data_IF_033436825716
#
_entry.id   IF_033436825716
#
_cell.length_a   1.000
_cell.length_b   1.000
_cell.length_c   1.000
_cell.angle_alpha   90.00
_cell.angle_beta   90.00
_cell.angle_gamma   90.00
#
_symmetry.space_group_name_H-M   'P 1'
#
loop_
_entity.id
_entity.type
_entity.pdbx_description
1 polymer ?
#
# COMPACT_ATOMS: atom_id res chain seq x y z
N UNK A 1 -0.70 -0.21 -10.65
CA UNK A 1 -2.04 -0.66 -9.83
C UNK A 1 -1.69 -0.58 -8.72
N UNK A 2 -1.93 0.34 -7.45
CA UNK A 2 -2.18 -0.38 -6.19
C UNK A 2 -3.40 -1.01 -5.41
N UNK A 3 -2.89 -2.09 -5.21
CA UNK A 3 -3.70 -3.27 -4.36
C UNK A 3 -3.91 -2.85 -2.98
N UNK A 4 -5.79 -2.76 -2.80
CA UNK A 4 -5.74 -2.42 -1.51
C UNK A 4 -6.01 -0.63 -1.12
N UNK A 5 -5.07 -0.05 -1.96
CA UNK A 5 -5.32 1.59 -1.84
C UNK A 5 -7.48 2.15 -1.33
N UNK A 6 -6.64 2.86 -0.50
CA UNK A 6 -8.22 3.04 0.25
C UNK A 6 -7.86 3.87 1.19
N UNK A 7 -9.25 4.83 1.29
CA UNK A 7 -9.45 5.49 2.37
C UNK A 7 -9.54 5.68 3.40
N UNK A 8 -9.33 5.99 4.63
CA UNK A 8 -9.74 5.64 6.34
C UNK A 8 -9.96 6.94 6.75
N UNK A 9 -11.00 7.18 7.24
CA UNK A 9 -11.28 8.16 8.04
C UNK A 9 -11.87 8.51 9.50
N UNK A 10 -10.74 9.01 10.63
CA UNK A 10 -11.08 9.04 12.42
C UNK A 10 -11.58 10.27 12.45
N UNK A 11 -13.28 10.26 12.99
CA UNK A 11 -13.52 11.61 13.71
C UNK A 11 -12.96 11.81 15.46
N UNK A 12 -11.94 12.36 15.92
CA UNK A 12 -11.73 13.04 16.94
C UNK A 12 -12.88 13.45 17.89
N UNK A 13 -12.17 13.75 18.99
CA UNK A 13 -12.88 14.28 19.90
C UNK A 13 -12.86 15.96 19.91
N UNK A 14 -12.21 16.44 19.32
CA UNK A 14 -11.59 17.73 18.82
C UNK A 14 -12.64 18.54 17.90
N UNK A 15 -12.80 19.69 18.11
CA UNK A 15 -13.72 20.72 17.19
C UNK A 15 -12.40 21.62 16.84
N UNK A 16 -12.60 22.75 15.63
CA UNK A 16 -12.31 23.70 15.07
C UNK A 16 -11.48 24.34 15.96
N UNK A 17 -11.97 25.10 17.20
CA UNK A 17 -11.97 25.92 18.02
C UNK A 17 -10.64 25.27 19.14
N UNK A 18 -10.47 23.92 19.19
CA UNK A 18 -9.55 23.44 19.86
C UNK A 18 -7.82 23.40 18.84
N UNK A 19 -7.99 23.51 17.39
CA UNK A 19 -7.24 23.85 16.42
C UNK A 19 -6.28 25.11 16.80
N UNK A 20 -4.80 25.05 16.56
CA UNK A 20 -3.79 26.23 16.68
C UNK A 20 -4.07 27.13 15.63
N UNK A 21 -4.15 28.01 15.66
CA UNK A 21 -4.08 29.35 14.74
C UNK A 21 -2.98 28.78 13.69
N UNK A 22 -2.14 28.14 13.71
CA UNK A 22 -1.09 27.86 13.21
C UNK A 22 -0.81 25.82 13.05
N UNK A 23 -1.23 25.55 12.38
CA UNK A 23 -0.93 23.92 11.55
C UNK A 23 0.49 22.99 11.56
N UNK A 24 1.31 24.27 11.17
CA UNK A 24 2.64 23.76 11.01
C UNK A 24 3.82 23.06 12.27
N UNK A 25 3.16 23.01 13.27
CA UNK A 25 3.42 22.08 14.43
C UNK A 25 3.40 20.65 14.16
N UNK A 26 1.73 20.66 14.14
CA UNK A 26 1.00 19.81 13.89
C UNK A 26 1.42 18.65 11.98
N UNK A 27 1.73 19.69 11.48
CA UNK A 27 2.06 18.57 10.11
C UNK A 27 3.56 18.28 10.59
N UNK A 28 4.40 18.97 11.02
CA UNK A 28 5.92 18.15 11.50
C UNK A 28 6.23 17.29 12.20
N UNK A 29 4.90 17.45 13.02
CA UNK A 29 4.31 16.35 13.92
C UNK A 29 4.10 14.86 13.41
N UNK A 30 3.22 14.87 12.26
CA UNK A 30 2.24 13.83 11.41
C UNK A 30 3.86 13.43 10.76
N UNK A 31 4.13 14.55 9.86
CA UNK A 31 5.52 14.28 8.82
C UNK A 31 6.70 13.31 9.52
N UNK A 32 6.73 13.71 10.70
CA UNK A 32 7.84 12.58 11.89
C UNK A 32 7.81 11.52 12.26
N UNK A 33 6.45 11.78 12.63
CA UNK A 33 5.73 10.56 12.57
C UNK A 33 5.32 8.85 11.89
N UNK A 34 4.89 9.72 10.48
CA UNK A 34 4.89 8.99 9.42
C UNK A 34 5.68 8.95 8.24
N UNK A 35 6.46 7.45 8.11
CA UNK A 35 7.50 8.14 7.08
C UNK A 35 6.92 8.07 5.76
N UNK A 36 6.93 9.02 4.74
CA UNK A 36 6.55 9.30 3.38
C UNK A 36 7.59 9.89 2.72
N UNK A 37 6.70 9.94 1.07
CA UNK A 37 7.67 10.37 0.46
C UNK A 37 8.92 9.63 -0.18
N UNK A 38 10.18 9.69 -1.39
CA UNK A 38 10.58 9.20 -1.66
C UNK A 38 11.87 9.97 -2.22
N UNK A 39 13.11 9.31 -1.39
CA UNK A 39 14.55 9.77 -1.99
C UNK A 39 14.82 9.60 -3.41
N UNK A 40 15.07 10.21 -4.00
CA UNK A 40 15.79 10.11 -5.53
C UNK A 40 17.22 10.18 -5.31
N UNK A 41 17.88 9.23 -5.81
CA UNK A 41 19.48 9.37 -6.10
C UNK A 41 19.67 7.54 -5.29
N UNK A 42 21.42 7.46 -6.01
CA UNK A 42 21.80 6.03 -5.77
C UNK A 42 22.73 6.10 -4.44
N UNK A 43 22.29 5.50 -3.12
CA UNK A 43 22.51 5.33 -2.13
C UNK A 43 22.74 6.05 -1.00
N UNK A 44 21.53 6.68 -1.01
CA UNK A 44 20.73 7.75 0.29
C UNK A 44 19.64 6.49 0.82
N UNK A 45 19.56 6.28 2.12
CA UNK A 45 18.36 5.36 2.72
C UNK A 45 16.56 6.57 2.51
N UNK A 46 16.13 5.34 1.93
CA UNK A 46 14.79 5.93 1.58
C UNK A 46 14.33 6.93 2.46
N UNK A 47 14.09 7.78 2.59
CA UNK A 47 13.31 8.84 3.86
C UNK A 47 11.89 8.82 3.84
N UNK A 48 11.15 8.30 2.73
CA UNK A 48 9.27 7.21 3.01
C UNK A 48 9.54 5.65 3.24
N UNK A 49 10.54 5.46 3.84
CA UNK A 49 10.90 4.27 4.98
C UNK A 49 11.15 4.32 5.96
N UNK A 50 10.88 3.28 6.99
CA UNK A 50 11.52 2.71 8.32
C UNK A 50 13.07 2.53 8.19
N UNK A 51 13.98 2.84 8.84
CA UNK A 51 15.79 2.82 9.01
C UNK A 51 15.27 1.65 9.63
N UNK A 52 14.70 1.52 10.91
CA UNK A 52 14.24 0.38 11.91
C UNK A 52 13.22 0.64 12.08
N UNK A 53 12.07 -0.51 12.16
CA UNK A 53 10.40 -0.53 11.87
C UNK A 53 10.46 -0.43 13.47
N UNK A 54 9.35 0.33 14.06
CA UNK A 54 8.78 0.47 15.37
C UNK A 54 8.14 -0.77 16.11
N UNK A 55 8.21 -1.42 17.31
CA UNK A 55 7.52 -2.69 17.60
C UNK A 55 6.24 -2.80 17.09
N UNK A 56 5.14 -2.01 16.52
CA UNK A 56 4.14 -1.96 16.26
C UNK A 56 3.72 -2.15 15.08
N UNK A 57 5.09 -2.10 14.20
CA UNK A 57 5.04 -2.40 12.41
C UNK A 57 6.02 -3.48 13.05
N UNK A 58 6.58 -4.00 13.64
CA UNK A 58 6.98 -5.47 13.95
C UNK A 58 5.77 -6.85 14.37
N UNK A 59 4.91 -6.04 15.43
CA UNK A 59 3.74 -7.13 15.70
C UNK A 59 2.78 -6.96 14.34
N UNK A 60 2.98 -6.70 13.33
CA UNK A 60 1.80 -5.98 12.64
C UNK A 60 2.45 -7.05 11.44
N UNK A 61 3.68 -6.77 11.07
CA UNK A 61 4.10 -7.59 10.28
C UNK A 61 4.43 -9.24 10.13
N UNK A 62 4.99 -9.77 11.96
CA UNK A 62 4.58 -11.11 12.43
C UNK A 62 3.43 -11.43 11.61
N UNK A 63 1.96 -11.02 11.71
CA UNK A 63 0.55 -11.72 11.21
C UNK A 63 0.72 -11.89 9.65
N UNK A 64 1.69 -10.56 8.95
CA UNK A 64 1.73 -10.81 7.31
C UNK A 64 2.89 -12.02 6.91
N UNK A 65 4.21 -12.39 8.37
CA UNK A 65 4.88 -13.20 7.19
C UNK A 65 4.65 -14.37 6.74
N UNK A 66 3.88 -15.83 7.51
CA UNK A 66 3.50 -16.72 6.59
C UNK A 66 3.09 -16.58 5.75
N UNK A 67 2.43 -15.32 4.95
CA UNK A 67 1.96 -15.22 2.80
C UNK A 67 2.95 -14.42 2.79
N UNK A 68 3.83 -13.96 3.06
CA UNK A 68 4.61 -12.79 2.49
C UNK A 68 5.86 -13.97 2.12
N UNK A 69 6.26 -14.82 2.96
CA UNK A 69 7.06 -16.00 3.02
C UNK A 69 6.53 -17.13 1.74
N UNK A 70 5.31 -17.48 1.60
CA UNK A 70 4.62 -18.36 0.73
C UNK A 70 4.73 -17.05 -0.26
N UNK A 71 4.42 -16.37 -0.65
CA UNK A 71 4.85 -15.18 -1.79
C UNK A 71 6.00 -15.17 -2.40
N UNK A 72 7.08 -15.06 -1.58
CA UNK A 72 8.72 -14.75 -1.94
C UNK A 72 9.04 -16.41 -2.55
N UNK A 73 8.59 -17.34 -1.60
CA UNK A 73 9.20 -18.62 -2.02
C UNK A 73 8.33 -19.12 -3.71
N UNK A 74 7.26 -18.65 -3.49
CA UNK A 74 7.02 -19.28 -4.86
C UNK A 74 6.84 -18.16 -6.53
N UNK A 75 7.24 -16.79 -5.76
CA UNK A 75 7.47 -15.89 -6.97
C UNK A 75 8.67 -15.02 -5.85
N UNK A 76 10.11 -15.20 -6.26
CA UNK A 76 10.88 -14.51 -5.28
C UNK A 76 11.43 -12.93 -5.81
N UNK A 77 10.88 -12.81 -7.24
CA UNK A 77 10.67 -11.11 -7.57
C UNK A 77 10.21 -10.39 -6.67
N UNK A 78 9.47 -10.87 -5.60
CA UNK A 78 8.96 -9.95 -4.23
C UNK A 78 9.71 -9.37 -3.45
N UNK A 79 10.80 -10.52 -3.14
CA UNK A 79 11.76 -10.22 -2.58
C UNK A 79 12.61 -8.55 -2.58
N UNK A 80 12.18 -7.80 -3.55
CA UNK A 80 12.76 -6.86 -4.07
C UNK A 80 11.95 -5.54 -3.56
N UNK A 81 11.28 -5.79 -3.29
CA UNK A 81 10.15 -4.48 -2.55
C UNK A 81 9.85 -4.37 -1.47
N UNK A 82 11.14 -4.53 -0.35
CA UNK A 82 11.00 -3.47 0.69
C UNK A 82 9.75 -3.53 1.69
N UNK A 83 9.08 -4.92 1.31
CA UNK A 83 7.35 -4.78 2.38
C UNK A 83 7.91 -4.76 3.50
N UNK A 84 8.81 -5.26 4.37
CA UNK A 84 8.90 -4.54 6.31
C UNK A 84 9.36 -2.80 6.47
N UNK A 85 9.95 -2.74 5.37
CA UNK A 85 10.36 -1.31 5.66
C UNK A 85 9.27 -0.28 5.55
N UNK A 86 8.58 -0.60 4.31
CA UNK A 86 6.95 0.00 3.57
C UNK A 86 6.02 0.00 4.95
N UNK A 87 5.66 -1.24 5.40
CA UNK A 87 4.29 -1.18 6.29
C UNK A 87 4.32 -0.26 7.27
N UNK A 88 3.28 0.46 7.48
CA UNK A 88 2.96 1.63 7.93
C UNK A 88 3.67 2.63 7.66
N UNK A 89 3.99 3.11 6.65
CA UNK A 89 4.28 4.47 5.85
C UNK A 89 3.36 4.86 4.76
N UNK A 90 3.72 5.93 4.59
CA UNK A 90 2.76 6.64 4.04
C UNK A 90 2.43 6.79 1.94
N UNK A 91 3.78 6.81 1.99
CA UNK A 91 4.18 6.57 0.37
C UNK A 91 4.63 8.15 -0.18
N UNK A 92 3.93 7.79 -1.67
CA UNK A 92 4.17 8.82 -2.81
C UNK A 92 2.97 8.57 -3.41
N UNK A 93 2.82 10.32 -4.62
CA UNK A 93 1.70 9.62 -5.71
C UNK A 93 0.58 10.87 -5.08
N UNK A 94 -1.17 9.95 -4.91
CA UNK A 94 -2.26 10.71 -4.38
C UNK A 94 -1.96 10.05 -3.12
N UNK A 95 -1.36 9.90 -2.43
CA UNK A 95 -1.67 9.11 -0.68
C UNK A 95 -1.04 10.62 0.31
N UNK A 96 -1.89 11.09 0.78
CA UNK A 96 -1.87 11.82 2.06
C UNK A 96 -2.56 11.49 3.35
N UNK A 97 -1.86 12.08 4.61
CA UNK A 97 -3.16 12.21 5.74
C UNK A 97 -3.51 14.26 5.57
N UNK A 98 -4.96 13.98 6.11
CA UNK A 98 -5.48 15.32 6.08
C UNK A 98 -6.12 15.68 7.10
N UNK A 99 -6.29 17.02 7.60
CA UNK A 99 -6.70 17.15 8.88
C UNK A 99 -7.84 18.09 8.43
N UNK A 100 -9.21 17.31 8.48
CA UNK A 100 -10.58 18.21 7.75
C UNK A 100 -11.50 18.72 8.69
N UNK A 101 -12.35 19.68 9.04
CA UNK A 101 -13.67 19.82 9.74
C UNK A 101 -14.78 19.53 8.66
N UNK A 102 -15.82 18.61 9.51
CA UNK A 102 -17.46 18.69 9.25
C UNK A 102 -18.07 19.27 9.28
N UNK A 103 -19.37 19.45 8.50
CA UNK A 103 -19.98 21.00 8.48
C UNK A 103 -20.39 21.13 10.19
N UNK A 104 -20.31 20.63 10.94
CA UNK A 104 -20.02 20.43 12.58
C UNK A 104 -19.18 21.03 13.54
N UNK A 105 -17.75 22.20 12.94
CA UNK A 105 -16.27 22.19 13.20
C UNK A 105 -16.06 20.74 13.73
N UNK A 106 -16.17 19.75 13.78
CA UNK A 106 -15.63 18.44 14.50
C UNK A 106 -14.29 18.46 13.19
N UNK A 107 -13.07 18.04 14.12
CA UNK A 107 -12.25 17.38 13.33
C UNK A 107 -12.09 15.84 12.82
N UNK A 108 -11.78 15.57 12.01
CA UNK A 108 -11.47 14.68 11.38
C UNK A 108 -9.94 14.34 10.71
N UNK A 109 -9.67 12.96 10.81
CA UNK A 109 -8.12 12.55 10.14
C UNK A 109 -8.52 11.54 8.82
N UNK A 110 -8.44 12.11 7.85
CA UNK A 110 -8.14 11.62 6.81
C UNK A 110 -7.03 10.55 6.28
N UNK A 111 -6.98 9.33 5.79
CA UNK A 111 -5.93 8.86 5.70
C UNK A 111 -6.24 8.10 4.22
N UNK A 112 -5.05 8.55 3.04
CA UNK A 112 -5.16 7.22 1.81
C UNK A 112 -3.66 7.00 1.88
N UNK A 113 -4.26 5.70 1.56
CA UNK A 113 -2.67 4.66 1.39
C UNK A 113 -3.15 3.51 0.82
N UNK A 114 -1.96 2.22 0.98
CA UNK A 114 -2.57 1.23 0.16
C UNK A 114 -1.47 0.28 0.51
N UNK A 115 -0.91 -0.71 -0.13
CA UNK A 115 -0.19 -1.46 0.03
C UNK A 115 0.94 -1.39 -0.70
N UNK A 116 1.90 -0.18 -1.24
CA UNK A 116 2.59 0.37 -1.39
C UNK A 116 3.56 -0.63 -2.54
N UNK A 117 4.93 -0.77 -2.92
CA UNK A 117 5.80 -1.19 -3.48
C UNK A 117 5.40 -2.75 -3.45
N UNK A 118 4.66 -3.51 -3.47
CA UNK A 118 4.60 -4.90 -3.08
C UNK A 118 3.22 -4.85 -3.46
N UNK A 119 2.03 -4.58 -3.72
CA UNK A 119 0.95 -4.90 -4.24
C UNK A 119 0.68 -4.07 -5.92
N UNK A 120 1.87 -2.73 -6.16
CA UNK A 120 2.26 -2.65 -7.64
C UNK A 120 3.02 -3.71 -7.91
N UNK A 121 3.93 -4.48 -7.20
CA UNK A 121 5.00 -5.49 -8.06
C UNK A 121 4.20 -6.73 -8.21
N UNK A 122 2.55 -7.09 -7.30
CA UNK A 122 1.47 -8.21 -7.54
C UNK A 122 1.18 -7.90 -9.15
N UNK A 123 0.42 -6.56 -8.75
CA UNK A 123 -0.78 -6.31 -9.97
C UNK A 123 0.36 -6.22 -11.34
N UNK A 124 1.32 -5.91 -11.29
CA UNK A 124 2.01 -5.84 -12.45
C UNK A 124 2.25 -7.45 -13.17
N UNK A 125 2.72 -7.79 -12.12
CA UNK A 125 3.29 -9.14 -12.25
C UNK A 125 2.54 -10.24 -12.59
N UNK A 126 1.30 -10.49 -12.32
CA UNK A 126 0.01 -11.39 -12.60
C UNK A 126 -0.99 -10.66 -14.10
N UNK A 127 -0.82 -9.63 -13.94
CA UNK A 127 -0.99 -8.93 -15.24
C UNK A 127 -0.74 -9.29 -16.74
N UNK A 128 0.71 -9.43 -16.26
CA UNK A 128 1.83 -10.23 -17.20
C UNK A 128 1.73 -11.28 -17.53
N UNK A 129 1.58 -12.07 -16.46
CA UNK A 129 1.25 -13.99 -16.35
C UNK A 129 -0.45 -14.05 -17.55
N UNK A 130 -1.10 -13.06 -16.89
CA UNK A 130 -2.34 -13.45 -17.81
C UNK A 130 -2.80 -12.84 -19.06
N UNK A 131 -1.86 -11.94 -19.44
CA UNK A 131 -1.32 -11.73 -21.13
C UNK A 131 -0.56 -13.25 -22.08
N UNK A 132 0.06 -13.75 -20.64
CA UNK A 132 0.80 -14.45 -21.44
C UNK A 132 0.23 -16.07 -21.56
N UNK A 133 -0.75 -16.08 -20.65
CA UNK A 133 -1.66 -17.40 -20.77
C UNK A 133 -2.84 -17.27 -21.68
N UNK A 134 -3.16 -15.75 -22.32
CA UNK A 134 -4.33 -15.10 -22.64
C UNK A 134 -3.44 -15.28 -24.39
N UNK A 135 -2.02 -15.39 -24.44
CA UNK A 135 -1.30 -14.86 -25.74
C UNK A 135 -2.19 -15.82 -27.10
N UNK A 136 -2.72 -16.98 -27.24
CA UNK A 136 -3.29 -17.03 -28.35
C UNK A 136 -4.99 -16.57 -28.65
N UNK A 137 -5.42 -16.07 -27.35
CA UNK A 137 -7.00 -16.06 -27.07
C UNK A 137 -6.65 -14.07 -27.31
N UNK A 138 -5.41 -13.29 -26.94
CA UNK A 138 -5.63 -11.92 -27.16
C UNK A 138 -6.34 -11.45 -28.47
N UNK A 139 -6.14 -12.02 -29.95
CA UNK A 139 -6.44 -11.02 -30.57
C UNK A 139 -8.11 -11.31 -30.32
N UNK A 140 -8.88 -11.92 -29.57
CA UNK A 140 -10.63 -11.53 -29.32
C UNK A 140 -11.16 -10.83 -28.12
N UNK A 141 -9.54 -10.15 -27.37
CA UNK A 141 -9.98 -9.34 -26.28
C UNK A 141 -9.87 -8.16 -26.75
N UNK A 142 -11.01 -7.41 -26.95
CA UNK A 142 -10.96 -5.68 -27.03
C UNK A 142 -9.63 -5.03 -26.95
N UNK A 143 -8.75 -5.23 -25.58
CA UNK A 143 -8.16 -4.94 -25.04
C UNK A 143 -6.92 -6.02 -24.37
N UNK A 144 -5.33 -5.78 -24.51
CA UNK A 144 -4.51 -6.48 -24.10
C UNK A 144 -4.92 -6.13 -21.94
N UNK A 145 -5.01 -5.30 -21.88
CA UNK A 145 -5.39 -4.79 -20.35
C UNK A 145 -6.38 -5.36 -19.77
N UNK A 146 -7.79 -6.37 -20.32
CA UNK A 146 -8.86 -7.14 -20.32
C UNK A 146 -8.32 -8.20 -19.91
N UNK A 147 -6.86 -8.63 -20.21
CA UNK A 147 -6.31 -10.15 -19.77
C UNK A 147 -6.91 -10.31 -18.47
N UNK A 148 -7.36 -12.14 -18.09
CA UNK A 148 -8.04 -12.50 -16.96
C UNK A 148 -7.43 -13.86 -16.62
N UNK A 149 -7.31 -14.42 -16.11
CA UNK A 149 -7.22 -15.93 -15.37
C UNK A 149 -8.30 -17.00 -15.33
N UNK A 150 -8.68 -17.82 -15.88
CA UNK A 150 -9.71 -18.50 -15.56
C UNK A 150 -9.94 -19.28 -14.36
N UNK A 151 -11.03 -19.14 -13.49
CA UNK A 151 -11.60 -19.54 -12.78
C UNK A 151 -11.18 -21.37 -12.52
N UNK A 152 -10.49 -21.53 -10.67
CA UNK A 152 -9.50 -22.56 -11.17
C UNK A 152 -8.50 -22.91 -11.99
N UNK A 153 -7.83 -22.04 -12.24
CA UNK A 153 -6.47 -22.33 -12.95
C UNK A 153 -5.83 -22.11 -11.79
N UNK A 154 -4.23 -22.48 -11.56
CA UNK A 154 -3.09 -22.03 -10.30
C UNK A 154 -2.87 -20.56 -10.60
N UNK A 155 -3.00 -20.55 -11.71
CA UNK A 155 -2.51 -18.61 -11.81
C UNK A 155 -3.73 -17.88 -11.08
N UNK A 156 -4.90 -17.87 -11.45
CA UNK A 156 -6.08 -17.46 -10.36
C UNK A 156 -6.06 -17.36 -9.12
N UNK A 157 -5.98 -18.78 -8.74
CA UNK A 157 -6.03 -19.16 -7.07
C UNK A 157 -4.42 -18.50 -6.36
N UNK A 158 -3.66 -18.24 -7.18
CA UNK A 158 -2.31 -17.63 -6.46
C UNK A 158 -2.65 -16.25 -6.77
N UNK A 159 -3.24 -15.79 -7.69
CA UNK A 159 -3.15 -14.20 -7.62
C UNK A 159 -4.33 -13.86 -6.36
N UNK A 160 -5.21 -14.53 -5.96
CA UNK A 160 -6.55 -14.19 -5.24
C UNK A 160 -5.93 -14.33 -3.82
N UNK A 161 -5.15 -15.26 -3.75
CA UNK A 161 -3.90 -15.30 -2.17
C UNK A 161 -3.68 -13.81 -2.23
N UNK A 162 -2.04 -13.51 -3.55
CA UNK A 162 -1.37 -12.31 -3.36
C UNK A 162 -2.26 -11.15 -3.43
N UNK A 163 -3.28 -11.10 -3.96
CA UNK A 163 -4.27 -9.86 -3.62
C UNK A 163 -4.40 -9.81 -2.26
N UNK A 164 -5.18 -10.78 -1.66
CA UNK A 164 -5.79 -11.23 -0.30
C UNK A 164 -4.56 -10.65 0.46
N UNK A 165 -3.50 -11.06 0.43
CA UNK A 165 -2.08 -10.51 1.32
C UNK A 165 -1.86 -9.22 1.14
N UNK A 166 -1.67 -8.67 -0.36
CA UNK A 166 -1.63 -7.14 -0.24
C UNK A 166 -2.85 -6.63 -0.10
N UNK A 167 -3.75 -6.68 0.51
CA UNK A 167 -4.87 -6.18 1.05
C UNK A 167 -4.75 -5.92 2.43
N UNK A 168 -4.23 -7.05 3.07
CA UNK A 168 -4.06 -7.76 4.52
C UNK A 168 -2.74 -6.46 4.91
N UNK A 169 -2.25 -6.57 3.65
CA UNK A 169 -0.70 -5.17 4.47
C UNK A 169 -1.09 -4.20 4.26
N UNK A 170 -1.83 -3.74 3.34
CA UNK A 170 -2.53 -2.12 3.30
C UNK A 170 -3.33 -1.58 4.63
N UNK A 171 -3.97 -2.52 4.99
CA UNK A 171 -5.01 -2.79 6.14
C UNK A 171 -4.22 -2.49 7.94
N UNK A 172 -2.76 -3.11 7.83
CA UNK A 172 -2.39 -3.36 8.72
C UNK A 172 -1.51 -2.00 8.93
#
# INVERSE_FOLDING_TARGET
MDIGCGMNALRTSLTAADLPENLAELRNAIEAAVPHGRTTGRGRRDVGAWGNPPANVDEKWAQLEAGYQWLTQKYPRFLNTNSYKHLGTLGTGNHFIEICLDETDRVWIMLHSGSRGIGNAIGTYFIGLAQQEMQEQLETLPSRDLAYFNEGSEYFDDYLKAVHWAQQFAQA
#
